data_IF_752614458475
#
_entry.id   IF_752614458475
#
_cell.length_a   1.000
_cell.length_b   1.000
_cell.length_c   1.000
_cell.angle_alpha   90.00
_cell.angle_beta   90.00
_cell.angle_gamma   90.00
#
_symmetry.space_group_name_H-M   'P 1'
#
loop_
_entity.id
_entity.type
_entity.pdbx_description
1 polymer ?
#
# COMPACT_ATOMS: atom_id res chain seq x y z
N UNK A 1 17.02 -1.93 -1.07
CA UNK A 1 16.83 -1.14 0.19
C UNK A 1 15.54 -1.31 0.34
N UNK A 2 14.59 -1.68 1.08
CA UNK A 2 13.63 -2.62 1.43
C UNK A 2 12.31 -1.89 2.28
N UNK A 3 12.73 -1.09 2.88
CA UNK A 3 11.67 -0.07 3.39
C UNK A 3 12.51 0.68 3.60
N UNK A 4 12.81 1.71 3.08
CA UNK A 4 13.08 3.68 3.60
C UNK A 4 11.98 4.00 4.24
N UNK A 5 11.80 4.47 5.61
CA UNK A 5 11.06 4.91 6.10
C UNK A 5 10.71 6.72 5.41
N UNK A 6 9.82 6.78 4.31
CA UNK A 6 10.03 8.13 3.94
C UNK A 6 8.30 8.57 4.02
N UNK A 7 7.90 9.51 5.14
CA UNK A 7 7.21 10.49 4.99
C UNK A 7 6.65 10.84 3.88
N UNK A 8 5.96 10.61 2.95
CA UNK A 8 5.64 11.38 1.78
C UNK A 8 4.42 11.24 1.92
N UNK A 9 3.44 12.88 1.93
CA UNK A 9 2.24 13.43 1.90
C UNK A 9 1.18 12.35 1.23
N UNK A 10 1.90 12.19 0.26
CA UNK A 10 0.84 11.31 -0.94
C UNK A 10 0.45 9.83 -1.06
N UNK A 11 1.02 9.13 -0.08
CA UNK A 11 1.10 7.57 -0.19
C UNK A 11 -0.29 7.16 0.22
N UNK A 12 -0.37 5.90 -0.26
CA UNK A 12 -2.07 5.03 -0.42
C UNK A 12 -1.79 4.17 0.84
N UNK A 13 -2.86 3.72 1.64
CA UNK A 13 -2.75 2.76 2.73
C UNK A 13 -3.54 1.31 2.19
N UNK A 14 -3.22 0.85 1.95
CA UNK A 14 -3.67 -0.97 1.84
C UNK A 14 -3.51 -1.65 3.51
N UNK A 15 -4.90 -2.29 3.64
CA UNK A 15 -5.14 -3.12 4.72
C UNK A 15 -5.59 -4.07 4.30
N UNK A 16 -5.04 -5.09 5.09
CA UNK A 16 -5.19 -6.64 4.83
C UNK A 16 -4.98 -7.51 6.21
N UNK A 17 -5.70 -8.57 6.02
CA UNK A 17 -5.45 -10.19 6.66
C UNK A 17 -3.95 -10.84 6.66
N UNK A 18 -2.96 -10.92 7.41
CA UNK A 18 -1.96 -11.79 6.95
C UNK A 18 -1.89 -12.75 8.32
N UNK A 19 -1.79 -14.19 7.66
CA UNK A 19 -1.96 -14.86 8.91
C UNK A 19 -0.36 -15.47 9.68
N UNK A 20 0.76 -14.91 9.03
CA UNK A 20 2.10 -15.29 9.53
C UNK A 20 3.45 -14.60 9.19
N UNK A 21 3.51 -14.05 7.88
CA UNK A 21 4.55 -13.75 7.31
C UNK A 21 5.24 -12.60 8.01
N UNK A 22 6.29 -12.15 7.79
CA UNK A 22 7.26 -11.00 8.43
C UNK A 22 7.16 -10.03 7.58
N UNK A 23 6.21 -9.25 7.71
CA UNK A 23 5.63 -7.81 7.41
C UNK A 23 6.87 -7.25 7.00
N UNK A 24 8.35 -7.06 7.89
CA UNK A 24 9.06 -6.06 7.64
C UNK A 24 9.73 -7.07 6.81
N UNK A 25 9.99 -8.09 6.12
CA UNK A 25 11.06 -8.98 5.60
C UNK A 25 11.36 -8.28 3.84
N UNK A 26 12.41 -8.35 3.18
CA UNK A 26 12.77 -7.93 2.20
C UNK A 26 11.56 -8.72 0.69
N UNK A 27 11.57 -9.97 1.47
CA UNK A 27 10.75 -11.20 0.66
C UNK A 27 8.88 -10.79 0.57
N UNK A 28 8.82 -10.11 2.13
CA UNK A 28 7.19 -9.48 2.03
C UNK A 28 6.80 -8.56 0.93
N UNK A 29 7.92 -7.14 1.17
CA UNK A 29 7.58 -6.59 0.54
C UNK A 29 8.04 -6.54 -0.92
N UNK A 30 9.00 -7.14 -1.78
CA UNK A 30 9.35 -7.12 -3.11
C UNK A 30 7.79 -8.20 -3.31
N UNK A 31 7.74 -9.17 -2.98
CA UNK A 31 6.28 -9.79 -3.47
C UNK A 31 5.35 -9.05 -3.33
N UNK A 32 4.84 -8.00 -2.11
CA UNK A 32 3.97 -7.16 -2.15
C UNK A 32 3.86 -5.91 -3.10
N UNK A 33 5.06 -5.53 -3.45
CA UNK A 33 5.23 -4.41 -4.59
C UNK A 33 4.84 -5.41 -6.20
N UNK A 34 5.44 -6.25 -6.06
CA UNK A 34 4.92 -7.17 -7.84
C UNK A 34 3.40 -7.40 -7.79
N UNK A 35 2.75 -8.03 -6.69
CA UNK A 35 1.38 -8.00 -7.03
C UNK A 35 0.46 -6.62 -6.93
N UNK A 36 1.08 -5.53 -6.46
CA UNK A 36 0.33 -4.19 -6.32
C UNK A 36 0.67 -3.74 -7.89
N UNK A 37 1.70 -3.26 -8.61
CA UNK A 37 2.38 -3.34 -9.63
C UNK A 37 1.22 -4.25 -10.53
N UNK A 38 0.38 -5.61 -10.72
CA UNK A 38 -0.14 -6.51 -11.11
C UNK A 38 -1.38 -5.76 -11.05
N UNK A 39 -1.77 -5.16 -10.09
CA UNK A 39 -3.14 -5.04 -9.82
C UNK A 39 -3.80 -3.47 -10.29
N UNK A 40 -2.68 -2.47 -10.35
CA UNK A 40 -2.92 -1.40 -10.95
C UNK A 40 -2.39 -1.66 -12.41
N UNK A 41 -2.04 -2.99 -13.10
CA UNK A 41 -1.81 -2.98 -14.31
C UNK A 41 -3.47 -3.28 -15.09
N UNK A 42 -3.96 -4.29 -14.10
CA UNK A 42 -4.91 -4.68 -14.35
C UNK A 42 -6.40 -3.43 -14.09
N UNK A 43 -6.07 -2.52 -13.01
CA UNK A 43 -7.05 -1.58 -13.05
C UNK A 43 -6.82 -0.56 -14.09
N UNK A 44 -5.37 -0.58 -15.03
CA UNK A 44 -5.36 0.57 -15.84
C UNK A 44 -5.83 0.23 -17.03
N UNK A 45 -6.32 -0.86 -17.57
CA UNK A 45 -6.93 -1.30 -18.47
C UNK A 45 -8.29 -1.54 -18.90
N UNK A 46 -8.96 -0.88 -16.91
CA UNK A 46 -10.45 -0.75 -17.27
C UNK A 46 -10.74 1.07 -17.31
N UNK A 47 -9.52 1.88 -17.30
CA UNK A 47 -9.76 3.25 -17.63
C UNK A 47 -9.33 3.98 -19.17
N UNK A 48 -9.67 4.38 -19.79
CA UNK A 48 -9.34 5.38 -20.92
C UNK A 48 -7.92 5.37 -21.21
N UNK A 49 -7.71 6.11 -19.38
CA UNK A 49 -6.24 6.91 -20.03
C UNK A 49 -5.42 5.78 -19.31
N UNK A 50 -3.92 5.47 -20.12
CA UNK A 50 -2.95 4.56 -19.82
C UNK A 50 -2.17 5.19 -19.66
N UNK A 51 -1.61 5.19 -18.20
CA UNK A 51 -0.60 5.43 -17.12
C UNK A 51 0.77 4.92 -17.53
N UNK A 52 1.07 4.15 -18.79
CA UNK A 52 2.13 3.08 -19.16
C UNK A 52 2.64 2.22 -18.02
N UNK A 53 3.90 2.08 -17.93
CA UNK A 53 4.31 1.20 -16.69
C UNK A 53 4.22 1.55 -15.55
N UNK A 54 3.13 1.04 -14.57
CA UNK A 54 3.56 1.46 -13.35
C UNK A 54 4.11 0.48 -12.41
N UNK A 55 5.49 1.65 -12.13
CA UNK A 55 5.98 0.71 -10.39
C UNK A 55 5.16 0.97 -8.97
N UNK A 56 5.50 -0.02 -8.23
CA UNK A 56 5.13 0.18 -6.59
C UNK A 56 6.14 0.05 -5.63
N UNK A 57 6.03 1.38 -4.94
CA UNK A 57 7.26 1.21 -3.62
C UNK A 57 6.23 1.13 -2.73
N UNK A 58 7.00 0.00 -1.68
CA UNK A 58 6.12 0.25 -0.05
C UNK A 58 7.16 1.06 0.47
N UNK A 59 6.90 2.23 1.02
CA UNK A 59 7.09 2.78 1.99
C UNK A 59 7.23 2.67 3.53
N UNK A 60 6.23 2.02 4.41
CA UNK A 60 6.30 1.30 5.20
C UNK A 60 5.31 0.22 5.38
N UNK A 61 5.42 -0.79 6.62
CA UNK A 61 4.14 -2.01 6.87
C UNK A 61 4.94 -2.02 8.08
N UNK A 62 3.08 -1.67 8.82
CA UNK A 62 2.93 -2.15 10.30
C UNK A 62 2.04 -2.71 10.60
N UNK A 63 1.79 -3.53 12.15
CA UNK A 63 0.93 -4.35 12.32
C UNK A 63 0.47 -3.72 13.77
N UNK A 64 -0.58 -3.85 14.36
CA UNK A 64 -1.25 -3.41 15.50
C UNK A 64 -1.19 -4.68 16.52
N UNK A 65 -0.08 -4.17 17.27
CA UNK A 65 0.02 -5.03 17.96
C UNK A 65 -0.02 -6.90 18.11
N UNK A 66 -0.85 -8.02 18.25
CA UNK A 66 -0.87 -9.00 18.09
C UNK A 66 -2.24 -9.57 17.22
N UNK A 67 -2.48 -8.15 16.49
CA UNK A 67 -3.77 -8.52 15.65
C UNK A 67 -3.51 -9.34 14.30
N UNK A 68 -4.03 -10.01 13.67
CA UNK A 68 -3.52 -10.38 11.75
C UNK A 68 -3.68 -9.22 11.06
N UNK A 69 -4.16 -8.17 11.47
CA UNK A 69 -4.24 -7.11 10.54
C UNK A 69 -2.63 -5.95 9.90
N UNK A 70 -2.62 -5.81 8.49
CA UNK A 70 -1.22 -5.47 8.10
C UNK A 70 -2.09 -3.87 7.84
N UNK A 71 -1.26 -3.10 7.72
CA UNK A 71 -1.67 -1.83 7.08
C UNK A 71 0.24 -1.39 6.50
N UNK A 72 -0.14 -1.10 5.15
CA UNK A 72 0.87 -1.36 4.33
C UNK A 72 0.43 0.40 3.45
N UNK A 73 1.72 1.05 3.65
CA UNK A 73 1.95 2.51 3.00
C UNK A 73 2.30 2.18 1.43
N UNK A 74 2.21 2.95 0.58
CA UNK A 74 2.72 2.32 -1.02
C UNK A 74 2.53 4.01 -1.92
N UNK A 75 3.61 3.86 -2.44
CA UNK A 75 3.53 5.13 -4.00
C UNK A 75 3.56 4.24 -4.86
N UNK A 76 2.72 4.69 -5.84
CA UNK A 76 3.05 4.39 -7.13
C UNK A 76 3.30 5.35 -8.09
N UNK A 77 4.54 4.33 -8.69
CA UNK A 77 5.15 5.39 -9.92
C UNK A 77 4.73 5.53 -11.36
N UNK A 78 4.97 6.21 -12.05
CA UNK A 78 4.31 6.17 -13.43
C UNK A 78 5.86 6.86 -13.95
N UNK A 79 7.41 6.21 -14.42
CA UNK A 79 8.41 5.89 -14.78
C UNK A 79 9.19 6.80 -13.47
N UNK A 80 9.61 7.87 -13.54
CA UNK A 80 9.77 9.13 -12.38
C UNK A 80 9.54 9.81 -11.91
N UNK A 81 7.92 9.51 -11.87
CA UNK A 81 6.84 10.49 -11.31
C UNK A 81 5.86 9.93 -10.37
N UNK A 82 5.78 10.21 -9.19
CA UNK A 82 4.84 9.80 -8.16
C UNK A 82 3.66 9.84 -8.62
N UNK A 83 2.92 8.85 -8.61
CA UNK A 83 0.99 9.25 -8.68
C UNK A 83 0.35 9.59 -7.47
N UNK A 84 -0.38 10.66 -7.70
CA UNK A 84 -1.57 11.20 -6.53
C UNK A 84 -2.31 10.28 -5.78
N UNK A 85 -2.43 10.20 -4.60
CA UNK A 85 -2.90 9.00 -4.06
C UNK A 85 -4.51 9.00 -4.24
N UNK A 86 -5.18 9.82 -4.65
CA UNK A 86 -6.42 9.86 -5.19
C UNK A 86 -6.46 9.38 -6.73
N UNK A 87 -5.57 9.51 -7.32
CA UNK A 87 -5.40 9.00 -8.93
C UNK A 87 -4.89 7.08 -9.17
N UNK A 88 -3.79 6.79 -8.01
CA UNK A 88 -3.73 5.12 -7.47
C UNK A 88 -4.98 4.87 -6.75
N UNK A 89 -5.99 5.68 -6.15
CA UNK A 89 -6.72 4.96 -5.23
C UNK A 89 -8.03 4.73 -6.18
N UNK A 90 -8.29 5.86 -7.49
CA UNK A 90 -9.64 5.84 -8.31
C UNK A 90 -9.03 5.01 -9.15
N UNK A 91 -7.48 4.40 -9.54
CA UNK A 91 -7.53 2.96 -10.80
C UNK A 91 -7.48 1.79 -9.94
N UNK A 92 -7.45 1.85 -8.30
CA UNK A 92 -7.57 0.38 -7.88
C UNK A 92 -9.18 0.49 -7.56
N UNK A 93 -10.01 1.29 -7.62
CA UNK A 93 -11.60 1.42 -7.77
C UNK A 93 -12.10 0.86 -8.99
N UNK A 94 -11.22 0.65 -9.98
CA UNK A 94 -12.24 -0.16 -11.28
C UNK A 94 -12.23 -1.55 -11.06
N UNK A 95 -11.04 -2.06 -9.83
CA UNK A 95 -11.21 -3.40 -9.30
C UNK A 95 -12.27 -3.54 -8.45
N UNK A 96 -13.05 -4.86 -8.23
CA UNK A 96 -13.86 -4.99 -7.42
C UNK A 96 -12.66 -5.47 -5.88
N UNK A 97 -13.11 -5.18 -4.66
CA UNK A 97 -12.60 -5.27 -3.72
C UNK A 97 -11.88 -7.23 -3.82
N UNK A 98 -12.67 -8.12 -4.06
CA UNK A 98 -12.74 -9.38 -4.38
C UNK A 98 -11.31 -9.18 -5.77
N UNK A 99 -11.72 -9.28 -6.45
CA UNK A 99 -10.61 -9.10 -7.61
C UNK A 99 -9.15 -8.77 -7.06
N UNK A 100 -8.77 -7.40 -6.26
CA UNK A 100 -7.93 -6.87 -5.54
C UNK A 100 -7.67 -7.85 -4.81
N UNK A 101 -8.28 -8.24 -3.65
CA UNK A 101 -7.76 -9.51 -3.00
C UNK A 101 -7.00 -10.98 -3.69
N UNK A 102 -7.94 -11.18 -4.56
CA UNK A 102 -7.26 -12.33 -5.30
C UNK A 102 -6.30 -11.92 -5.99
N UNK A 103 -5.55 -11.18 -6.38
CA UNK A 103 -4.26 -10.40 -6.65
C UNK A 103 -2.89 -10.48 -5.47
N UNK A 104 -4.20 -9.94 -4.60
CA UNK A 104 -3.00 -9.73 -3.64
C UNK A 104 -3.19 -11.19 -2.37
N UNK A 105 -3.21 -12.08 -2.94
CA UNK A 105 -3.63 -13.03 -1.92
C UNK A 105 -4.11 -12.99 -0.58
N UNK A 106 -4.54 -11.76 -0.20
CA UNK A 106 -5.16 -11.47 0.98
C UNK A 106 -6.68 -11.03 0.55
N UNK A 107 -7.85 -11.27 1.63
CA UNK A 107 -8.69 -10.80 1.77
C UNK A 107 -8.51 -9.19 1.70
N UNK A 108 -8.87 -8.15 1.43
CA UNK A 108 -8.64 -6.75 1.35
C UNK A 108 -9.35 -6.26 2.50
N UNK A 109 -9.47 -5.52 3.44
CA UNK A 109 -10.41 -5.16 4.27
C UNK A 109 -10.84 -3.75 3.77
N UNK A 110 -9.39 -2.91 3.41
CA UNK A 110 -9.82 -1.37 3.20
C UNK A 110 -8.68 -0.96 2.00
N UNK A 111 -10.00 -0.55 0.74
CA UNK A 111 -8.66 0.38 -0.06
C UNK A 111 -9.47 1.89 0.68
N UNK A 112 -8.62 2.53 1.03
CA UNK A 112 -8.51 3.91 1.20
C UNK A 112 -7.49 4.84 1.16
N UNK A 113 -8.05 6.02 0.65
CA UNK A 113 -7.42 7.18 0.48
C UNK A 113 -7.23 7.87 1.86
N UNK A 114 -5.75 8.04 2.30
CA UNK A 114 -6.03 9.40 3.37
C UNK A 114 -5.12 10.37 2.84
N UNK A 115 -5.44 11.52 2.51
CA UNK A 115 -4.53 12.50 2.30
C UNK A 115 -3.68 12.91 3.72
N UNK A 116 -2.52 12.73 3.61
CA UNK A 116 -1.74 12.53 4.65
C UNK A 116 -1.01 13.48 5.15
N UNK A 117 -2.32 15.29 5.32
CA UNK A 117 -2.11 16.32 6.38
C UNK A 117 -1.48 15.28 7.78
N UNK A 118 -0.50 15.61 8.16
CA UNK A 118 -0.24 15.33 9.38
C UNK A 118 0.24 13.95 10.29
N UNK A 119 -0.52 12.93 9.27
CA UNK A 119 -1.03 11.75 10.59
C UNK A 119 0.07 10.84 10.40
N UNK A 120 1.27 10.76 10.23
CA UNK A 120 2.43 9.85 10.72
C UNK A 120 2.88 10.53 11.70
N UNK A 121 3.00 11.84 12.44
CA UNK A 121 3.50 12.55 13.68
C UNK A 121 2.85 12.03 14.95
N UNK A 122 1.45 11.55 14.78
CA UNK A 122 0.95 10.91 15.97
C UNK A 122 1.55 9.47 16.06
N UNK A 123 1.48 8.55 14.19
CA UNK A 123 1.67 7.26 14.81
C UNK A 123 3.21 7.27 15.62
N UNK A 124 4.08 7.89 15.26
CA UNK A 124 5.18 8.05 16.45
C UNK A 124 5.03 8.62 17.91
N UNK A 125 4.29 9.30 18.43
CA UNK A 125 4.18 9.75 19.61
C UNK A 125 3.35 8.50 20.39
N UNK A 126 2.20 7.37 19.49
CA UNK A 126 2.10 6.40 20.55
C UNK A 126 2.41 5.08 20.60
N UNK A 127 3.31 4.90 19.10
CA UNK A 127 4.36 3.62 19.37
C UNK A 127 5.42 3.93 20.70
N UNK A 128 5.56 5.09 20.93
CA UNK A 128 6.33 5.31 22.07
C UNK A 128 6.01 5.41 23.80
N UNK A 129 4.49 4.85 24.03
CA UNK A 129 4.13 4.61 25.09
C UNK A 129 3.68 3.18 25.20
N UNK A 130 3.76 2.25 24.37
CA UNK A 130 3.87 0.90 24.37
C UNK A 130 5.01 0.10 23.83
N UNK A 131 6.01 0.87 25.03
CA UNK A 131 7.34 -0.13 25.53
C UNK A 131 7.34 0.42 27.00
N UNK A 132 6.44 0.30 27.62
CA UNK A 132 7.27 0.16 29.35
C UNK A 132 7.57 -1.45 29.44
#
# INVERSE_FOLDING_TARGET
MCVNASCNDSGSVLRFVSPTDNIKSCSFIQMMEHRLENVFSEAQEKVEDSYGVLSVEIQNTYQMGNSLTVSLVYVVWNGSTALNGTMASGLMNQLTAELVGYFLFFPPMLIAERKFHYCFAIFMLHQQEISE
#
